data_IF_840930126564
#
_entry.id   IF_840930126564
#
_cell.length_a   1.000
_cell.length_b   1.000
_cell.length_c   1.000
_cell.angle_alpha   90.00
_cell.angle_beta   90.00
_cell.angle_gamma   90.00
#
_symmetry.space_group_name_H-M   'P 1'
#
loop_
_entity.id
_entity.type
_entity.pdbx_description
1 polymer ?
#
# COMPACT_ATOMS: atom_id res chain seq x y z
N UNK A 1 -25.05 58.81 -5.32
CA UNK A 1 -25.14 56.96 -6.12
C UNK A 1 -24.16 56.67 -5.70
N UNK A 2 -23.76 54.91 -4.83
CA UNK A 2 -22.22 54.63 -4.96
C UNK A 2 -22.32 53.29 -6.21
N UNK A 3 -21.31 53.24 -6.65
CA UNK A 3 -20.90 52.08 -6.67
C UNK A 3 -20.35 51.41 -6.27
N UNK A 4 -20.77 50.06 -6.07
CA UNK A 4 -20.48 48.60 -5.29
C UNK A 4 -19.43 47.65 -6.48
N UNK A 5 -18.45 48.04 -6.11
CA UNK A 5 -17.06 47.22 -6.66
C UNK A 5 -17.32 45.66 -5.72
N UNK A 6 -17.49 44.64 -6.51
CA UNK A 6 -17.30 43.24 -5.70
C UNK A 6 -15.89 42.92 -5.89
N UNK A 7 -14.89 42.39 -4.70
CA UNK A 7 -13.87 42.22 -4.52
C UNK A 7 -14.03 40.41 -4.05
N UNK A 8 -14.13 39.79 -5.44
CA UNK A 8 -14.18 38.15 -5.07
C UNK A 8 -12.65 37.52 -4.65
N UNK A 9 -12.92 37.47 -3.54
CA UNK A 9 -11.57 37.20 -3.20
C UNK A 9 -11.53 35.22 -3.15
N UNK A 10 -11.02 35.15 -4.51
CA UNK A 10 -10.74 33.44 -4.93
C UNK A 10 -9.59 33.04 -3.80
N UNK A 11 -10.18 32.72 -2.98
CA UNK A 11 -8.89 31.72 -2.12
C UNK A 11 -8.62 30.33 -2.84
N UNK A 12 -7.87 30.64 -3.31
CA UNK A 12 -6.87 29.09 -3.55
C UNK A 12 -6.37 28.91 -2.37
N UNK A 13 -6.92 28.01 -2.31
CA UNK A 13 -6.15 26.52 -1.04
C UNK A 13 -5.48 25.98 -2.31
N UNK A 14 -4.20 26.32 -2.11
CA UNK A 14 -3.26 25.01 -2.94
C UNK A 14 -3.05 24.23 -1.43
N UNK A 15 -3.94 23.14 -1.63
CA UNK A 15 -3.84 21.54 -1.16
C UNK A 15 -2.15 21.16 -1.82
N UNK A 16 -1.10 21.41 -1.02
CA UNK A 16 0.41 20.64 -1.63
C UNK A 16 0.29 19.43 -0.43
N UNK A 17 -0.31 18.72 -1.93
CA UNK A 17 -0.42 17.09 -1.81
C UNK A 17 1.13 17.21 -1.75
N UNK A 18 1.47 17.13 -0.46
CA UNK A 18 3.19 16.90 -0.52
C UNK A 18 3.22 15.50 -0.99
N UNK A 19 4.24 15.43 -1.58
CA UNK A 19 3.99 14.15 -2.97
C UNK A 19 4.92 12.80 -1.61
N UNK A 20 4.25 12.10 -1.11
CA UNK A 20 5.07 11.34 -0.07
C UNK A 20 6.38 10.41 -0.94
N UNK A 21 6.92 10.68 -0.23
CA UNK A 21 8.04 9.78 -1.34
C UNK A 21 8.42 8.32 -0.74
N UNK A 22 9.25 7.32 -2.11
CA UNK A 22 9.06 6.47 -1.22
C UNK A 22 9.97 5.92 0.04
N UNK A 23 11.11 7.10 0.48
CA UNK A 23 11.55 6.56 1.24
C UNK A 23 10.50 6.92 2.86
N UNK A 24 9.36 8.08 2.50
CA UNK A 24 8.71 8.55 3.50
C UNK A 24 7.85 7.27 4.05
N UNK A 25 7.04 6.17 3.14
CA UNK A 25 6.37 5.40 2.72
C UNK A 25 6.78 4.28 3.53
N UNK A 26 7.92 3.80 2.99
CA UNK A 26 8.99 2.94 3.69
C UNK A 26 8.93 3.00 5.32
N UNK A 27 9.26 3.72 5.21
CA UNK A 27 9.43 4.67 6.88
C UNK A 27 7.97 4.38 7.66
N UNK A 28 7.41 4.70 7.01
CA UNK A 28 5.84 4.58 7.60
C UNK A 28 5.69 2.97 7.64
N UNK A 29 5.50 1.84 7.05
CA UNK A 29 5.82 0.64 6.71
C UNK A 29 6.19 0.03 8.19
N UNK A 30 7.58 0.01 8.38
CA UNK A 30 8.67 0.00 9.46
C UNK A 30 8.09 0.01 10.45
N UNK A 31 6.93 0.95 10.78
CA UNK A 31 6.24 1.50 12.12
C UNK A 31 5.34 0.36 11.88
N UNK A 32 4.60 -0.52 11.42
CA UNK A 32 3.60 -1.29 11.77
C UNK A 32 3.90 -2.01 12.14
N UNK A 33 3.27 -2.91 12.82
CA UNK A 33 3.67 -4.70 13.74
C UNK A 33 2.13 -5.33 13.78
N UNK A 34 2.46 -6.38 14.27
CA UNK A 34 1.48 -7.41 14.75
C UNK A 34 0.75 -6.40 15.85
N UNK A 35 1.62 -5.88 16.65
CA UNK A 35 1.16 -5.28 18.41
C UNK A 35 0.30 -4.13 17.70
N UNK A 36 0.40 -3.74 16.75
CA UNK A 36 -0.89 -2.60 16.18
C UNK A 36 -2.53 -2.98 16.76
N UNK A 37 -2.56 -4.47 16.30
CA UNK A 37 -4.02 -5.08 16.42
C UNK A 37 -4.43 -5.57 17.99
N UNK A 38 -2.80 -5.72 18.76
CA UNK A 38 -3.05 -6.20 20.21
C UNK A 38 -3.66 -5.57 21.49
N UNK A 39 -3.72 -4.18 20.38
CA UNK A 39 -4.70 -3.25 21.59
C UNK A 39 -5.85 -2.45 20.79
N UNK A 40 -6.30 -2.92 20.01
CA UNK A 40 -7.75 -3.20 19.21
C UNK A 40 -8.93 -3.53 20.33
N UNK A 41 -9.74 -2.61 20.43
CA UNK A 41 -10.96 -3.17 21.42
C UNK A 41 -12.07 -3.77 20.71
N UNK A 42 -12.60 -3.56 19.26
CA UNK A 42 -13.60 -4.08 18.50
C UNK A 42 -13.06 -4.46 17.11
N UNK A 43 -13.48 -4.65 16.17
CA UNK A 43 -13.52 -5.02 14.49
C UNK A 43 -13.27 -3.54 13.94
N UNK A 44 -14.20 -2.66 14.33
CA UNK A 44 -13.86 -1.72 14.06
C UNK A 44 -12.47 -0.68 13.93
N UNK A 45 -11.32 -0.54 15.25
CA UNK A 45 -10.03 -0.81 15.59
C UNK A 45 -9.64 -1.91 14.20
N UNK A 46 -9.99 -2.82 14.52
CA UNK A 46 -9.16 -3.20 13.29
C UNK A 46 -9.43 -3.16 12.01
N UNK A 47 -10.52 -2.81 11.52
CA UNK A 47 -10.89 -2.24 10.04
C UNK A 47 -9.88 -0.94 9.68
N UNK A 48 -9.98 0.21 10.72
CA UNK A 48 -9.37 1.54 10.48
C UNK A 48 -7.86 1.15 10.56
N UNK A 49 -7.45 0.35 11.11
CA UNK A 49 -5.79 -0.02 11.16
C UNK A 49 -5.52 -0.54 10.03
N UNK A 50 -6.38 -1.77 9.49
CA UNK A 50 -5.86 -2.71 8.12
C UNK A 50 -6.08 -1.34 7.26
N UNK A 51 -7.15 -0.78 7.06
CA UNK A 51 -7.06 -0.14 5.96
C UNK A 51 -5.96 1.42 5.91
N UNK A 52 -5.21 1.82 7.09
CA UNK A 52 -4.53 2.68 7.28
C UNK A 52 -3.27 1.66 6.77
N UNK A 53 -2.90 0.31 7.16
CA UNK A 53 -1.90 -0.29 6.19
C UNK A 53 -2.12 -0.62 4.89
N UNK A 54 -3.16 -0.36 4.46
CA UNK A 54 -3.44 -0.27 2.98
C UNK A 54 -3.28 0.89 2.26
N UNK A 55 -3.73 1.27 2.75
CA UNK A 55 -3.53 2.70 1.96
C UNK A 55 -1.85 3.17 2.16
N UNK A 56 -1.28 2.80 2.82
CA UNK A 56 0.25 3.18 3.13
C UNK A 56 1.47 1.64 2.23
N UNK A 57 0.72 0.69 2.04
CA UNK A 57 0.98 -0.12 0.91
C UNK A 57 1.19 0.58 -0.55
N UNK A 58 -0.24 0.83 -0.34
CA UNK A 58 -0.87 1.76 -1.91
C UNK A 58 0.49 2.84 -2.41
N UNK A 59 0.75 3.68 -1.55
CA UNK A 59 1.14 4.54 -1.54
C UNK A 59 2.49 4.41 -1.87
N UNK A 60 3.16 3.56 -0.91
CA UNK A 60 4.84 2.98 -1.18
C UNK A 60 4.72 2.20 -2.59
N UNK A 61 3.92 1.22 -3.25
CA UNK A 61 3.78 0.85 -4.58
C UNK A 61 3.73 1.78 -5.78
N UNK A 62 2.77 2.84 -5.74
CA UNK A 62 2.92 3.43 -6.42
C UNK A 62 3.97 4.91 -5.87
N UNK A 63 4.55 4.94 -5.58
CA UNK A 63 6.20 5.55 -5.20
C UNK A 63 7.38 4.81 -5.66
N UNK A 64 7.35 3.60 -5.35
CA UNK A 64 7.88 2.22 -6.37
C UNK A 64 7.72 2.83 -7.80
N UNK A 65 6.57 2.31 -8.17
CA UNK A 65 6.29 2.31 -9.76
C UNK A 65 6.76 3.55 -10.53
N UNK A 66 6.32 4.93 -9.88
CA UNK A 66 6.81 6.34 -10.39
C UNK A 66 8.15 6.63 -9.89
N UNK A 67 8.29 6.38 -9.17
CA UNK A 67 10.36 6.00 -9.11
C UNK A 67 11.19 5.67 -10.24
N UNK A 68 12.23 6.75 -10.60
CA UNK A 68 13.11 6.12 -11.19
C UNK A 68 14.03 5.16 -10.85
N UNK A 69 14.71 5.24 -9.68
CA UNK A 69 14.95 4.30 -8.69
C UNK A 69 14.43 2.37 -8.72
N UNK A 70 15.36 1.70 -8.88
CA UNK A 70 14.76 0.39 -8.48
C UNK A 70 14.07 0.36 -6.86
N UNK A 71 13.37 -0.02 -6.38
CA UNK A 71 13.10 -0.39 -5.06
C UNK A 71 14.21 -1.26 -4.37
N UNK A 72 14.19 -0.55 -3.34
CA UNK A 72 15.60 -1.90 -2.44
C UNK A 72 14.88 -2.84 -1.74
N UNK A 73 15.84 -4.00 -1.66
CA UNK A 73 14.90 -5.51 -0.97
C UNK A 73 14.56 -5.20 0.00
N UNK A 74 15.28 -4.84 0.97
CA UNK A 74 14.40 -4.15 2.28
C UNK A 74 13.13 -3.32 2.17
N UNK A 75 13.01 -2.33 1.43
CA UNK A 75 11.81 -1.89 1.28
C UNK A 75 10.65 -2.86 0.28
N UNK A 76 10.92 -3.84 0.31
CA UNK A 76 10.22 -4.63 -0.59
C UNK A 76 9.75 -6.18 0.21
N UNK A 77 10.66 -6.18 1.74
CA UNK A 77 10.76 -6.82 2.48
C UNK A 77 9.67 -6.51 3.55
N UNK A 78 9.63 -4.60 3.82
CA UNK A 78 8.37 -4.30 4.56
C UNK A 78 7.43 -4.47 4.31
N UNK A 79 7.52 -3.64 2.29
CA UNK A 79 6.10 -4.00 2.04
C UNK A 79 5.44 -5.11 1.76
N UNK A 80 5.97 -6.19 1.36
CA UNK A 80 5.56 -7.80 1.75
C UNK A 80 5.12 -8.28 3.21
N UNK A 81 5.71 -7.70 3.78
CA UNK A 81 5.67 -7.91 5.37
C UNK A 81 4.08 -7.33 5.98
N UNK A 82 3.67 -5.95 5.25
CA UNK A 82 2.91 -5.19 6.19
C UNK A 82 1.92 -5.74 4.97
N UNK A 83 1.73 -6.33 3.57
CA UNK A 83 0.86 -6.65 2.91
C UNK A 83 0.47 -8.31 3.29
N UNK A 84 1.06 -8.99 4.04
CA UNK A 84 0.84 -10.30 4.81
C UNK A 84 0.15 -9.80 5.88
N UNK A 85 0.31 -8.96 6.88
CA UNK A 85 -0.23 -8.68 7.98
C UNK A 85 -1.41 -7.85 7.45
N UNK A 86 -1.80 -7.02 7.16
CA UNK A 86 -3.46 -6.81 6.26
C UNK A 86 -3.35 -8.11 5.70
N UNK A 87 -3.34 -8.97 5.34
CA UNK A 87 -4.07 -10.19 4.61
C UNK A 87 -4.51 -10.85 5.85
N UNK A 88 -3.79 -11.09 6.28
CA UNK A 88 -4.64 -11.58 7.44
C UNK A 88 -5.69 -11.48 8.80
N UNK A 89 -5.51 -10.08 8.62
CA UNK A 89 -6.73 -9.33 9.57
C UNK A 89 -8.04 -8.80 8.38
N UNK A 90 -7.73 -8.75 7.17
CA UNK A 90 -8.23 -8.55 5.81
C UNK A 90 -8.20 -9.42 4.22
N UNK A 91 -8.42 -10.69 4.43
CA UNK A 91 -7.89 -11.24 3.37
C UNK A 91 -8.75 -11.37 1.83
N UNK A 92 -9.01 -9.93 2.05
CA UNK A 92 -10.04 -9.23 0.58
C UNK A 92 -8.38 -9.08 -0.26
N UNK A 93 -8.71 -9.26 -1.60
CA UNK A 93 -7.70 -9.70 -3.03
C UNK A 93 -7.14 -7.79 -2.64
N UNK A 94 -7.48 -6.92 -1.84
CA UNK A 94 -7.28 -5.65 -2.38
C UNK A 94 -5.77 -5.33 -1.98
N UNK A 95 -4.84 -6.07 -0.75
CA UNK A 95 -3.34 -6.12 -0.86
C UNK A 95 -2.70 -6.75 -2.41
N UNK A 96 -2.90 -7.62 -2.45
CA UNK A 96 -2.80 -8.27 -3.40
C UNK A 96 -2.72 -7.69 -5.00
N UNK A 97 -4.17 -7.05 -5.08
CA UNK A 97 -3.89 -5.59 -6.30
C UNK A 97 -3.25 -5.29 -6.57
N UNK A 98 -3.03 -4.39 -5.34
CA UNK A 98 -2.10 -3.29 -5.38
C UNK A 98 -0.78 -3.74 -5.06
N UNK A 99 -0.74 -4.54 -4.92
CA UNK A 99 0.51 -5.16 -5.01
C UNK A 99 1.32 -6.03 -6.60
N UNK A 100 0.40 -5.76 -7.16
CA UNK A 100 0.32 -6.90 -8.49
C UNK A 100 0.93 -6.00 -9.94
N UNK A 101 0.84 -4.84 -9.98
CA UNK A 101 1.99 -4.21 -10.61
C UNK A 101 3.08 -4.13 -10.11
N UNK A 102 3.69 -3.96 -8.66
CA UNK A 102 4.94 -4.12 -8.52
C UNK A 102 5.41 -5.21 -8.50
N UNK A 103 4.91 -6.32 -8.26
CA UNK A 103 4.97 -7.87 -8.29
C UNK A 103 5.31 -8.32 -9.61
N UNK A 104 4.26 -7.85 -10.49
CA UNK A 104 4.68 -8.10 -12.28
C UNK A 104 6.19 -7.23 -12.40
N UNK A 105 6.63 -5.89 -11.97
CA UNK A 105 7.65 -5.30 -12.54
C UNK A 105 8.75 -6.40 -11.99
N UNK A 106 8.50 -6.17 -10.52
CA UNK A 106 10.24 -6.81 -9.92
C UNK A 106 9.75 -8.29 -9.08
N UNK A 107 9.16 -9.19 -10.18
CA UNK A 107 9.14 -10.81 -9.72
C UNK A 107 9.71 -10.82 -8.73
N UNK A 108 11.31 -11.16 -9.44
CA UNK A 108 12.39 -12.34 -8.56
C UNK A 108 12.58 -11.64 -7.59
N UNK A 109 12.73 -10.38 -7.57
CA UNK A 109 12.96 -9.54 -5.82
C UNK A 109 12.09 -9.71 -5.28
N UNK A 110 10.37 -9.64 -5.37
CA UNK A 110 9.36 -9.77 -4.77
C UNK A 110 9.38 -11.05 -4.40
N UNK A 111 9.59 -12.03 -4.73
CA UNK A 111 9.41 -13.32 -4.64
C UNK A 111 10.32 -13.62 -3.52
N UNK A 112 12.05 -13.16 -3.56
CA UNK A 112 13.00 -13.21 -2.55
C UNK A 112 12.37 -12.57 -1.52
N UNK A 113 11.49 -11.18 -1.38
CA UNK A 113 10.99 -10.77 -0.57
C UNK A 113 9.79 -11.47 -0.10
N UNK A 114 9.02 -12.20 -0.22
CA UNK A 114 8.28 -13.31 0.23
C UNK A 114 8.82 -14.37 1.41
N UNK A 115 10.21 -15.12 0.64
CA UNK A 115 10.61 -15.52 1.70
C UNK A 115 11.04 -15.29 2.96
N UNK A 116 11.17 -14.26 3.20
CA UNK A 116 11.55 -13.81 4.91
C UNK A 116 10.04 -13.80 5.51
N UNK A 117 9.24 -13.70 5.29
CA UNK A 117 8.23 -13.79 5.75
C UNK A 117 7.53 -15.43 6.22
N UNK A 118 6.90 -15.51 7.43
CA UNK A 118 6.26 -16.81 8.28
C UNK A 118 5.72 -17.75 6.32
N UNK A 119 5.93 -19.26 6.93
CA UNK A 119 5.54 -19.91 5.60
C UNK A 119 4.63 -19.89 4.86
N UNK A 120 3.26 -19.81 6.36
CA UNK A 120 2.12 -19.31 5.97
C UNK A 120 1.16 -18.12 5.36
N UNK A 121 2.41 -17.55 5.56
CA UNK A 121 2.14 -15.70 5.11
C UNK A 121 2.73 -15.78 3.99
N UNK A 122 3.41 -16.14 3.70
CA UNK A 122 4.62 -16.33 2.51
C UNK A 122 3.61 -16.81 1.37
N UNK A 123 2.90 -18.17 1.74
CA UNK A 123 2.38 -18.76 0.78
C UNK A 123 0.78 -18.00 0.30
N UNK A 124 -0.28 -17.63 1.26
CA UNK A 124 -1.31 -16.92 0.92
C UNK A 124 -1.54 -15.95 0.27
N UNK A 125 -0.26 -14.56 0.58
CA UNK A 125 -0.29 -13.61 -0.16
C UNK A 125 0.61 -14.17 -1.40
N UNK A 126 1.80 -14.84 -1.86
CA UNK A 126 1.79 -15.71 -3.20
C UNK A 126 0.91 -16.13 -4.06
N UNK A 127 -0.16 -16.95 -3.39
CA UNK A 127 -1.33 -17.64 -3.93
C UNK A 127 -2.12 -16.53 -4.55
N UNK A 128 -2.35 -15.46 -3.67
CA UNK A 128 -3.23 -14.31 -3.55
C UNK A 128 -2.81 -13.66 -5.07
N UNK A 129 -1.61 -13.32 -4.89
CA UNK A 129 -1.05 -12.26 -5.86
C UNK A 129 -0.95 -13.23 -7.43
N UNK A 130 -0.76 -14.53 -7.44
CA UNK A 130 -0.47 -14.95 -8.64
C UNK A 130 -2.40 -15.06 -9.02
N UNK A 131 -3.29 -15.78 -8.32
CA UNK A 131 -4.53 -15.26 -8.98
C UNK A 131 -4.68 -14.58 -9.28
N UNK A 132 -4.96 -13.03 -8.51
CA UNK A 132 -4.91 -11.80 -8.93
C UNK A 132 -4.50 -11.24 -10.87
N UNK A 133 -2.77 -12.06 -10.68
CA UNK A 133 -2.17 -11.78 -11.82
C UNK A 133 -2.80 -13.08 -13.15
N UNK A 134 -3.47 -13.75 -12.86
CA UNK A 134 -3.97 -14.89 -13.73
C UNK A 134 -5.57 -13.81 -14.16
N UNK A 135 -6.06 -13.50 -12.92
CA UNK A 135 -7.52 -13.19 -13.55
C UNK A 135 -7.26 -11.61 -14.37
N UNK A 136 -6.43 -10.98 -13.55
CA UNK A 136 -5.75 -9.90 -14.80
C UNK A 136 -5.24 -10.11 -16.25
N UNK A 137 -4.81 -11.09 -16.44
CA UNK A 137 -4.42 -11.73 -17.93
C UNK A 137 -5.18 -12.41 -18.81
N UNK A 138 -6.14 -13.40 -17.63
CA UNK A 138 -7.73 -13.87 -18.74
C UNK A 138 -8.80 -12.30 -18.25
N UNK A 139 -8.96 -11.81 -18.00
CA UNK A 139 -10.13 -10.76 -17.85
C UNK A 139 -9.81 -9.65 -18.57
N UNK A 140 -8.84 -9.80 -19.82
CA UNK A 140 -9.46 -8.75 -20.70
C UNK A 140 -10.11 -9.26 -22.05
N UNK A 141 -11.16 -9.50 -22.11
CA UNK A 141 -12.28 -10.06 -23.30
C UNK A 141 -13.02 -9.39 -23.21
#
# INVERSE_FOLDING_TARGET
>A
MRPLLALFVVSFIALSVSATTLQDSVQKLQNFSAKDFEGAKDDEAVAAKTQEMLKTVEQTVEAALNGKEKISNDALKELARVSALTFAHDPSEAASEILLPLYKKEKKAFEKALRSLPKQDAKDLKESLRNAAREEDEGNG
#
